data_IF_047455229661
#
_entry.id   IF_047455229661
#
_cell.length_a   1.000
_cell.length_b   1.000
_cell.length_c   1.000
_cell.angle_alpha   90.00
_cell.angle_beta   90.00
_cell.angle_gamma   90.00
#
_symmetry.space_group_name_H-M   'P 1'
#
loop_
_entity.id
_entity.type
_entity.pdbx_description
1 polymer ?
#
# COMPACT_ATOMS: atom_id res chain seq x y z
N UNK A 1 22.33 -5.35 11.83
CA UNK A 1 20.31 -5.30 12.66
C UNK A 1 19.61 -6.66 12.34
N UNK A 2 19.50 -7.15 13.73
CA UNK A 2 18.18 -8.21 13.68
C UNK A 2 17.04 -7.35 13.50
N UNK A 3 16.87 -7.78 11.93
CA UNK A 3 15.30 -8.23 11.24
C UNK A 3 14.70 -8.36 11.56
N UNK A 4 13.53 -7.70 12.49
CA UNK A 4 12.21 -8.27 13.39
C UNK A 4 11.34 -8.65 11.65
N UNK A 5 11.69 -9.45 11.49
CA UNK A 5 10.49 -10.28 10.48
C UNK A 5 9.01 -9.87 10.26
N UNK A 6 8.55 -9.04 9.73
CA UNK A 6 7.12 -8.47 9.61
C UNK A 6 6.10 -9.64 9.65
N UNK A 7 5.50 -9.51 10.82
CA UNK A 7 4.34 -10.63 11.29
C UNK A 7 3.06 -10.60 10.41
N UNK A 8 2.68 -11.94 9.82
CA UNK A 8 1.64 -12.26 9.02
C UNK A 8 0.58 -12.29 10.55
N UNK A 9 -0.61 -11.03 10.57
CA UNK A 9 -1.66 -11.01 11.41
C UNK A 9 -2.74 -11.27 10.91
N UNK A 10 -2.65 -11.43 9.35
CA UNK A 10 -4.33 -12.28 8.99
C UNK A 10 -3.93 -11.96 7.48
N UNK A 11 -4.32 -13.41 6.70
CA UNK A 11 -4.42 -13.66 5.59
C UNK A 11 -5.52 -13.66 4.85
N UNK A 12 -6.24 -13.72 3.69
CA UNK A 12 -7.40 -14.50 2.92
C UNK A 12 -7.21 -13.84 1.42
N UNK A 13 -7.88 -15.38 0.49
CA UNK A 13 -8.04 -14.69 -0.75
C UNK A 13 -9.52 -14.02 -1.12
N UNK A 14 -9.36 -13.01 -1.89
CA UNK A 14 -10.32 -12.56 -2.12
C UNK A 14 -10.08 -12.91 -4.35
N UNK A 15 -11.32 -13.49 -4.36
CA UNK A 15 -11.43 -13.81 -6.29
C UNK A 15 -9.91 -14.93 -6.65
N UNK A 16 -9.33 -14.21 -7.06
CA UNK A 16 -7.66 -15.07 -7.33
C UNK A 16 -6.79 -14.43 -6.78
N UNK A 17 -6.61 -13.39 -5.85
CA UNK A 17 -5.81 -12.54 -5.18
C UNK A 17 -6.23 -12.45 -4.05
N UNK A 18 -4.44 -12.33 -3.21
CA UNK A 18 -3.96 -13.01 -1.70
C UNK A 18 -4.12 -11.46 -1.09
N UNK A 19 -4.98 -11.05 -0.11
CA UNK A 19 -4.81 -9.99 1.24
C UNK A 19 -3.63 -10.67 2.08
N UNK A 20 -2.80 -9.64 2.27
CA UNK A 20 -1.64 -10.15 3.96
C UNK A 20 -2.04 -8.89 4.31
N UNK A 21 -2.68 -8.97 6.05
CA UNK A 21 -1.96 -7.97 7.03
C UNK A 21 -0.89 -8.53 7.78
N UNK A 22 -0.21 -7.72 7.49
CA UNK A 22 1.13 -7.83 8.36
C UNK A 22 1.63 -6.27 9.61
N UNK A 23 2.38 -6.73 11.20
CA UNK A 23 2.97 -5.91 11.75
C UNK A 23 4.17 -5.76 11.18
N UNK A 24 5.00 -4.46 11.64
CA UNK A 24 6.17 -4.39 10.87
C UNK A 24 6.52 -3.14 10.13
N UNK A 25 7.50 -3.22 9.42
CA UNK A 25 7.90 -2.22 8.34
C UNK A 25 7.51 -2.41 7.14
N UNK A 26 7.11 -1.62 6.04
CA UNK A 26 7.09 -2.01 4.71
C UNK A 26 8.43 -2.01 3.99
N UNK A 27 9.51 -0.98 4.38
CA UNK A 27 10.47 -1.23 4.11
C UNK A 27 11.33 -2.14 4.30
N UNK A 28 11.27 -3.38 5.00
CA UNK A 28 11.61 -4.83 5.26
C UNK A 28 10.57 -5.69 4.57
N UNK A 29 9.22 -5.48 3.95
CA UNK A 29 8.31 -5.84 3.46
C UNK A 29 8.79 -6.31 2.00
N UNK A 30 8.86 -7.55 1.46
CA UNK A 30 9.42 -8.59 0.42
C UNK A 30 8.56 -9.39 -0.17
N UNK A 31 7.43 -9.51 -0.69
CA UNK A 31 6.10 -10.28 -0.87
C UNK A 31 6.28 -11.18 -1.55
N UNK A 32 7.77 -11.47 -2.68
CA UNK A 32 7.82 -11.57 -3.47
C UNK A 32 8.33 -13.31 -2.79
N UNK A 33 7.98 -13.90 -1.17
CA UNK A 33 8.01 -15.42 -0.79
C UNK A 33 6.93 -15.75 -0.96
N UNK A 34 5.95 -15.42 -1.47
CA UNK A 34 4.65 -15.78 -1.15
C UNK A 34 3.93 -16.41 -2.80
N UNK A 35 4.67 -15.55 -3.70
CA UNK A 35 4.34 -15.94 -5.28
C UNK A 35 5.17 -17.65 -5.29
N UNK A 36 4.38 -18.79 -5.10
CA UNK A 36 5.37 -19.72 -5.17
C UNK A 36 5.58 -20.16 -6.31
N UNK A 37 5.95 -19.62 -7.48
CA UNK A 37 6.57 -19.69 -8.75
C UNK A 37 7.81 -19.11 -9.23
N UNK A 38 7.89 -17.71 -8.68
CA UNK A 38 8.68 -16.61 -9.47
C UNK A 38 9.88 -15.69 -8.86
N UNK A 39 11.04 -15.49 -8.71
CA UNK A 39 11.79 -14.79 -8.06
C UNK A 39 12.03 -14.02 -8.51
N UNK A 40 11.48 -13.89 -10.12
CA UNK A 40 10.97 -12.46 -11.03
C UNK A 40 10.02 -11.25 -10.68
N UNK A 41 9.26 -11.85 -9.56
CA UNK A 41 8.19 -10.73 -9.10
C UNK A 41 8.37 -9.27 -9.06
N UNK A 42 8.10 -8.27 -9.49
CA UNK A 42 7.95 -6.95 -9.34
C UNK A 42 7.09 -6.69 -8.66
N UNK A 43 7.16 -5.48 -7.58
CA UNK A 43 6.82 -5.83 -6.88
C UNK A 43 6.72 -3.81 -6.21
N UNK A 44 5.87 -3.76 -5.60
CA UNK A 44 5.66 -1.39 -5.78
C UNK A 44 5.39 -1.32 -4.15
N UNK A 45 6.38 -0.62 -3.80
CA UNK A 45 6.15 -0.24 -2.27
C UNK A 45 5.55 0.85 -2.56
N UNK A 46 4.24 1.29 -2.26
CA UNK A 46 3.55 2.42 -2.15
C UNK A 46 4.01 3.48 -0.87
N UNK A 47 3.57 5.20 -1.15
CA UNK A 47 3.79 6.19 -0.65
C UNK A 47 3.13 6.96 -0.43
N UNK A 48 2.83 7.79 0.42
CA UNK A 48 2.03 9.14 -0.07
C UNK A 48 3.11 10.06 0.25
N UNK A 49 2.63 11.32 -0.59
CA UNK A 49 3.20 12.79 -0.65
C UNK A 49 2.11 13.76 -0.36
N UNK A 50 2.09 14.60 -0.18
CA UNK A 50 1.52 16.15 0.01
C UNK A 50 1.54 17.13 -1.08
N UNK A 51 0.55 17.88 -1.46
CA UNK A 51 0.39 18.60 -2.67
C UNK A 51 1.50 19.66 -2.79
N UNK A 52 2.55 20.04 -1.55
CA UNK A 52 3.50 20.36 -1.59
C UNK A 52 4.83 20.25 -1.85
N UNK A 53 4.52 18.59 -2.08
CA UNK A 53 5.71 17.65 -2.05
C UNK A 53 6.73 17.50 -1.16
N UNK A 54 5.95 18.09 0.26
CA UNK A 54 6.93 17.93 1.64
C UNK A 54 7.55 16.39 1.63
N UNK A 55 8.55 16.16 1.74
CA UNK A 55 9.12 14.74 2.25
C UNK A 55 8.85 14.89 3.36
N UNK A 56 8.80 13.65 3.83
CA UNK A 56 8.34 13.17 5.38
C UNK A 56 8.13 11.43 5.64
N UNK A 57 7.98 11.34 6.62
CA UNK A 57 7.64 9.99 7.55
C UNK A 57 8.27 8.86 6.34
N UNK A 58 7.59 7.94 5.68
CA UNK A 58 7.42 6.47 4.97
C UNK A 58 8.68 7.00 3.68
N UNK A 59 8.38 8.27 3.15
CA UNK A 59 8.77 8.89 1.92
C UNK A 59 10.08 9.50 1.96
N UNK A 60 10.39 10.11 3.37
CA UNK A 60 11.79 10.43 3.68
C UNK A 60 12.76 9.46 3.99
N UNK A 61 12.09 7.75 5.08
CA UNK A 61 13.29 6.56 5.00
C UNK A 61 13.49 6.46 3.23
N UNK A 62 12.60 6.24 2.52
CA UNK A 62 12.30 5.89 0.94
C UNK A 62 13.61 6.83 0.76
N UNK A 63 13.53 7.93 1.23
CA UNK A 63 14.91 8.58 0.41
C UNK A 63 16.00 8.71 0.98
N UNK A 64 16.04 7.86 2.10
CA UNK A 64 17.18 7.69 2.55
C UNK A 64 17.93 6.51 2.08
N UNK A 65 17.12 5.40 2.37
CA UNK A 65 17.73 4.03 1.37
C UNK A 65 18.24 4.49 -0.03
N UNK A 66 17.49 5.33 -0.94
CA UNK A 66 17.53 5.34 -2.27
C UNK A 66 18.80 6.42 -2.30
N UNK A 67 18.45 7.20 -1.62
CA UNK A 67 19.51 8.81 -1.68
C UNK A 67 18.27 9.93 -1.55
N UNK A 68 19.03 10.73 -1.55
CA UNK A 68 18.25 12.06 -1.28
C UNK A 68 17.42 12.51 -2.88
N UNK A 69 18.18 12.50 -3.85
CA UNK A 69 18.01 13.00 -5.65
C UNK A 69 17.22 11.92 -5.87
N UNK A 70 16.55 10.73 -5.49
CA UNK A 70 16.20 9.67 -6.46
C UNK A 70 14.58 10.80 -6.74
N UNK A 71 13.68 10.76 -5.07
CA UNK A 71 12.73 11.77 -5.27
C UNK A 71 12.42 12.79 -6.06
N UNK A 72 12.87 13.42 -5.80
CA UNK A 72 13.19 15.11 -6.38
C UNK A 72 13.35 14.83 -7.64
N UNK A 73 14.32 13.97 -8.41
CA UNK A 73 14.39 14.08 -10.21
C UNK A 73 12.86 13.43 -10.21
N UNK A 74 11.94 12.81 -9.70
CA UNK A 74 10.42 12.59 -10.76
C UNK A 74 9.66 13.04 -10.17
N UNK A 75 10.26 14.50 -9.56
CA UNK A 75 9.14 15.43 -8.88
C UNK A 75 9.60 16.46 -10.17
N UNK A 76 9.17 16.05 -11.43
CA UNK A 76 9.15 16.76 -12.39
C UNK A 76 8.18 17.76 -12.62
N UNK A 77 7.22 18.09 -12.09
CA UNK A 77 5.97 19.17 -12.54
C UNK A 77 6.12 20.45 -11.57
N UNK A 78 5.63 21.14 -12.35
CA UNK A 78 5.13 22.71 -11.76
C UNK A 78 4.19 22.43 -10.03
N UNK A 79 3.38 21.57 -10.76
CA UNK A 79 2.23 21.50 -9.61
C UNK A 79 1.74 20.38 -9.56
N UNK A 80 1.67 19.88 -8.49
CA UNK A 80 0.47 18.22 -8.67
C UNK A 80 -0.46 18.53 -8.09
N UNK A 81 -1.51 17.81 -8.30
CA UNK A 81 -3.10 17.50 -7.78
C UNK A 81 -3.08 16.30 -6.78
N UNK A 82 -3.86 16.31 -5.81
CA UNK A 82 -4.72 15.67 -5.27
C UNK A 82 -5.38 14.30 -6.20
N UNK A 83 -4.45 12.94 -5.70
CA UNK A 83 -4.53 11.77 -6.75
C UNK A 83 -3.69 11.43 -7.77
N UNK A 84 -2.64 12.62 -7.89
CA UNK A 84 -1.71 12.18 -8.74
C UNK A 84 -0.84 11.41 -8.29
N UNK A 85 -0.13 10.42 -9.55
CA UNK A 85 0.51 9.55 -8.91
C UNK A 85 2.12 9.26 -9.71
N UNK A 86 2.95 9.22 -9.03
CA UNK A 86 4.41 9.92 -9.62
C UNK A 86 5.09 7.91 -9.23
N UNK A 87 5.09 7.40 -10.46
CA UNK A 87 6.33 5.84 -10.16
C UNK A 87 7.62 6.47 -10.45
N UNK A 88 8.42 5.73 -9.63
CA UNK A 88 9.76 5.56 -9.24
C UNK A 88 10.36 4.36 -9.89
N UNK A 89 10.99 3.96 -10.80
CA UNK A 89 11.22 2.72 -10.76
C UNK A 89 12.58 2.37 -10.56
N UNK A 90 12.45 1.05 -10.15
CA UNK A 90 13.79 0.54 -8.99
C UNK A 90 15.18 1.08 -9.77
N UNK A 91 15.68 1.79 -8.80
CA UNK A 91 17.62 1.51 -9.12
C UNK A 91 18.20 1.07 -8.07
N UNK A 92 17.84 0.54 -6.92
CA UNK A 92 18.47 0.04 -6.25
C UNK A 92 18.62 -1.56 -6.30
N UNK A 93 20.52 -1.70 -6.31
CA UNK A 93 21.08 -3.05 -6.50
C UNK A 93 20.83 -3.93 -5.48
N UNK A 94 20.63 -3.90 -3.97
CA UNK A 94 20.43 -4.49 -3.14
C UNK A 94 18.89 -5.13 -2.99
N UNK A 95 17.81 -3.83 -3.57
CA UNK A 95 16.35 -4.43 -4.11
C UNK A 95 15.96 -4.50 -5.49
N UNK A 96 16.70 -5.01 -6.42
CA UNK A 96 16.21 -4.10 -8.24
C UNK A 96 14.84 -4.11 -8.45
N UNK A 97 13.90 -5.23 -7.59
CA UNK A 97 12.42 -5.56 -8.04
C UNK A 97 11.82 -4.81 -6.97
N UNK A 98 12.19 -3.69 -6.47
CA UNK A 98 11.25 -2.82 -5.89
C UNK A 98 11.08 -1.71 -6.59
N UNK A 99 9.89 -1.35 -7.10
CA UNK A 99 9.59 -0.25 -7.52
C UNK A 99 8.85 0.76 -6.40
N UNK A 100 8.94 2.13 -6.55
CA UNK A 100 7.67 3.28 -5.47
C UNK A 100 6.79 3.49 -6.70
N UNK A 101 6.12 3.23 -5.80
CA UNK A 101 4.74 4.28 -6.20
C UNK A 101 4.33 5.86 -4.97
N UNK A 102 4.47 6.69 -5.55
CA UNK A 102 4.02 7.67 -4.89
C UNK A 102 2.46 8.22 -4.76
N UNK A 103 1.70 8.24 -3.69
CA UNK A 103 0.06 9.10 -4.60
C UNK A 103 0.19 10.20 -3.48
N UNK A 104 0.03 11.44 -4.24
CA UNK A 104 -0.24 12.85 -4.20
C UNK A 104 -1.53 12.64 -3.00
N UNK A 105 -1.84 13.07 -1.90
CA UNK A 105 -2.85 13.61 -1.06
C UNK A 105 -3.24 15.13 -0.71
N UNK A 106 -4.00 14.90 -0.57
CA UNK A 106 -4.66 16.21 0.19
C UNK A 106 -4.65 16.25 1.83
N UNK A 107 -3.37 16.66 2.24
CA UNK A 107 -3.45 16.65 3.68
C UNK A 107 -4.97 17.09 4.57
N UNK A 108 -5.73 17.96 3.75
CA UNK A 108 -6.94 18.46 4.46
C UNK A 108 -8.32 17.54 4.64
N UNK A 109 -8.15 16.04 3.75
CA UNK A 109 -9.04 14.81 3.34
C UNK A 109 -9.74 14.93 4.57
N UNK A 110 -11.10 14.46 5.24
CA UNK A 110 -11.39 14.38 5.90
C UNK A 110 -12.75 12.51 5.58
N UNK A 111 -12.45 11.75 5.89
CA UNK A 111 -12.88 10.47 5.70
C UNK A 111 -14.00 10.46 6.41
N UNK A 112 -14.70 10.96 7.21
CA UNK A 112 -15.98 11.08 7.76
C UNK A 112 -17.44 11.56 7.13
N UNK A 113 -16.66 12.49 6.19
CA UNK A 113 -17.51 13.02 4.64
C UNK A 113 -17.51 11.94 3.19
N UNK A 114 -18.58 11.23 2.82
CA UNK A 114 -18.66 10.36 2.31
C UNK A 114 -18.15 10.27 0.94
N UNK A 115 -18.17 11.68 0.41
CA UNK A 115 -17.68 11.94 -1.14
C UNK A 115 -16.02 12.16 -0.91
N UNK A 116 -15.42 12.49 0.02
CA UNK A 116 -13.86 12.64 0.82
C UNK A 116 -13.56 11.27 0.69
N UNK A 117 -14.23 10.61 1.22
CA UNK A 117 -13.98 9.11 1.45
C UNK A 117 -13.90 8.29 -0.07
N UNK A 118 -14.68 8.70 -0.92
CA UNK A 118 -14.77 8.04 -2.25
C UNK A 118 -14.06 8.70 -3.02
N UNK A 119 -13.34 9.76 -2.92
CA UNK A 119 -11.72 10.43 -3.52
C UNK A 119 -10.87 10.01 -2.99
N UNK A 120 -10.53 10.04 -1.86
CA UNK A 120 -9.20 8.65 -1.14
C UNK A 120 -9.28 7.51 -1.63
N UNK A 121 -10.81 6.77 -1.84
CA UNK A 121 -10.50 5.35 -2.04
C UNK A 121 -10.17 4.99 -3.69
N UNK A 122 -10.80 6.36 -4.50
CA UNK A 122 -10.32 5.80 -5.86
C UNK A 122 -8.62 6.56 -6.06
N UNK A 123 -8.16 7.33 -5.12
CA UNK A 123 -6.55 7.55 -5.13
C UNK A 123 -5.92 6.41 -4.89
N UNK A 124 -6.02 5.44 -3.91
CA UNK A 124 -5.21 4.36 -3.22
C UNK A 124 -5.65 3.62 -4.61
N UNK A 125 -6.91 3.46 -5.75
CA UNK A 125 -6.99 2.66 -6.77
C UNK A 125 -6.26 3.06 -7.94
N UNK A 126 -6.04 4.62 -8.23
CA UNK A 126 -5.08 4.89 -8.98
C UNK A 126 -3.75 4.50 -8.79
N UNK A 127 -3.19 4.64 -7.45
CA UNK A 127 -1.77 3.89 -7.46
C UNK A 127 -1.77 2.31 -7.68
N UNK A 128 -2.80 1.78 -7.56
CA UNK A 128 -2.60 0.15 -7.78
C UNK A 128 -3.03 -0.21 -9.17
N UNK A 129 -3.54 0.92 -9.82
CA UNK A 129 -3.74 0.97 -11.44
C UNK A 129 -2.09 1.28 -12.11
N UNK A 130 -1.47 1.99 -11.69
CA UNK A 130 0.09 2.55 -11.92
C UNK A 130 0.45 1.34 -11.55
N UNK A 131 0.46 0.44 -10.44
CA UNK A 131 1.50 -0.56 -10.22
C UNK A 131 1.11 -2.09 -11.31
N UNK A 132 -0.15 -2.07 -11.89
CA UNK A 132 -0.68 -3.01 -12.97
C UNK A 132 0.10 -2.25 -14.54
N UNK A 133 -0.20 -0.92 -14.52
CA UNK A 133 0.12 -0.36 -15.70
C UNK A 133 1.92 -0.95 -15.79
N UNK A 134 2.45 -0.95 -14.61
CA UNK A 134 3.94 -1.18 -14.68
C UNK A 134 4.53 -3.36 -14.81
N UNK A 135 3.14 -3.94 -14.73
CA UNK A 135 3.54 -5.09 -14.64
C UNK A 135 3.72 -6.03 -13.14
N UNK A 136 3.70 -5.02 -12.07
CA UNK A 136 3.29 -5.39 -10.79
C UNK A 136 2.94 -7.12 -10.44
N UNK A 137 3.24 -7.88 -9.91
CA UNK A 137 2.61 -8.94 -9.41
C UNK A 137 1.82 -8.85 -8.01
N UNK A 138 3.13 -7.97 -7.27
CA UNK A 138 2.27 -7.55 -5.57
C UNK A 138 2.73 -5.98 -5.36
N UNK A 139 1.45 -5.33 -3.92
CA UNK A 139 2.20 -4.21 -3.73
C UNK A 139 2.47 -4.48 -2.35
N UNK A 140 3.31 -3.27 -1.70
CA UNK A 140 3.21 -3.31 -0.24
C UNK A 140 2.56 -2.06 0.27
N UNK A 141 1.57 -2.15 0.78
CA UNK A 141 0.54 -0.91 1.30
C UNK A 141 1.29 -0.60 2.55
N UNK A 142 1.77 0.65 2.83
CA UNK A 142 1.33 0.69 4.49
C UNK A 142 0.08 1.28 4.99
N UNK A 143 0.05 1.86 6.34
CA UNK A 143 -1.44 2.71 6.91
C UNK A 143 -1.85 4.11 6.05
N UNK A 144 -1.88 4.24 4.68
CA UNK A 144 -2.13 5.33 4.28
C UNK A 144 -2.76 6.28 4.59
N UNK A 145 -2.69 7.49 5.44
CA UNK A 145 -4.04 8.02 5.64
C UNK A 145 -4.27 8.06 7.37
N UNK A 146 -3.23 6.72 7.80
CA UNK A 146 -3.67 6.70 9.40
C UNK A 146 -2.48 7.55 10.39
N UNK A 147 -1.94 8.55 9.84
CA UNK A 147 -1.04 9.52 10.64
C UNK A 147 -1.43 10.71 10.69
N UNK A 148 -2.76 10.71 9.57
CA UNK A 148 -3.46 11.86 9.93
C UNK A 148 -4.53 12.01 10.41
N UNK A 149 -4.21 13.58 11.85
CA UNK A 149 -4.86 13.31 12.68
C UNK A 149 -6.77 13.56 12.25
N UNK A 150 -7.36 14.07 11.33
CA UNK A 150 -8.16 14.21 10.67
C UNK A 150 -8.77 12.60 10.44
N UNK A 151 -8.29 11.59 10.17
CA UNK A 151 -8.81 10.30 9.68
C UNK A 151 -8.97 8.69 11.08
N UNK A 152 -9.87 8.53 11.23
CA UNK A 152 -10.26 7.53 11.85
C UNK A 152 -9.47 6.32 11.49
N UNK A 153 -8.68 5.56 12.15
CA UNK A 153 -7.88 4.36 12.01
C UNK A 153 -8.38 3.47 10.87
N UNK A 154 -10.14 3.26 11.63
CA UNK A 154 -11.26 2.13 11.13
C UNK A 154 -11.46 2.98 9.73
N UNK A 155 -11.71 4.06 9.56
CA UNK A 155 -12.54 4.60 8.20
C UNK A 155 -11.23 3.93 7.19
N UNK A 156 -9.95 4.82 7.62
CA UNK A 156 -8.64 4.22 6.61
C UNK A 156 -9.05 2.44 6.19
N UNK A 157 -8.50 1.79 7.25
CA UNK A 157 -8.38 0.41 6.86
C UNK A 157 -10.24 -0.23 6.05
N UNK A 158 -10.99 0.59 6.44
CA UNK A 158 -12.36 0.31 5.68
C UNK A 158 -11.93 1.03 4.18
N UNK A 159 -10.91 1.58 4.01
CA UNK A 159 -10.93 2.52 2.85
C UNK A 159 -10.06 1.31 1.87
N UNK A 160 -8.90 1.35 2.66
CA UNK A 160 -7.98 0.18 1.85
C UNK A 160 -8.65 -0.91 1.33
N UNK A 161 -9.11 -2.11 2.25
CA UNK A 161 -9.90 -2.88 2.00
C UNK A 161 -11.01 -2.92 0.55
N UNK A 162 -11.82 -1.79 0.79
CA UNK A 162 -12.82 -1.39 -0.62
C UNK A 162 -12.04 -1.26 -1.85
N UNK A 163 -10.87 -0.72 -1.91
CA UNK A 163 -10.11 0.26 -2.72
C UNK A 163 -9.67 -1.25 -3.06
N UNK A 164 -8.77 -2.25 -2.62
CA UNK A 164 -8.42 -3.59 -3.23
C UNK A 164 -9.46 -4.27 -3.72
N UNK A 165 -10.44 -4.83 -2.90
CA UNK A 165 -11.63 -5.16 -3.44
C UNK A 165 -12.37 -4.90 -4.79
N UNK A 166 -12.32 -3.37 -5.03
CA UNK A 166 -12.88 -2.79 -6.49
C UNK A 166 -11.30 -3.24 -7.54
N UNK A 167 -10.70 -2.84 -7.34
CA UNK A 167 -9.80 -2.85 -8.26
C UNK A 167 -9.52 -4.61 -8.28
N UNK A 168 -9.46 -5.27 -7.64
CA UNK A 168 -9.14 -7.11 -8.03
C UNK A 168 -10.97 -6.97 -8.87
N UNK A 169 -11.79 -6.29 -8.24
CA UNK A 169 -13.15 -6.89 -9.25
C UNK A 169 -12.88 -6.05 -10.79
N UNK A 170 -12.39 -5.02 -10.71
CA UNK A 170 -12.05 -4.23 -12.05
C UNK A 170 -11.19 -5.23 -13.11
N UNK A 171 -10.05 -5.74 -12.37
CA UNK A 171 -9.24 -6.49 -13.17
C UNK A 171 -9.35 -7.83 -13.46
N UNK A 172 -10.07 -8.78 -12.22
CA UNK A 172 -10.39 -10.27 -12.06
C UNK A 172 -9.04 -10.76 -12.78
N UNK A 173 -9.40 -11.82 -13.58
CA UNK A 173 -8.11 -12.49 -13.91
C UNK A 173 -7.07 -12.25 -15.02
N UNK A 174 -7.13 -11.38 -15.60
CA UNK A 174 -6.57 -10.53 -16.52
C UNK A 174 -5.59 -9.82 -15.67
N UNK A 175 -5.55 -8.79 -14.81
CA UNK A 175 -4.60 -8.38 -13.96
C UNK A 175 -3.62 -9.06 -13.53
N UNK A 176 -1.94 -8.43 -13.78
CA UNK A 176 -0.98 -9.22 -12.87
C UNK A 176 -0.75 -9.41 -11.29
N UNK A 177 -1.19 -7.61 -10.82
CA UNK A 177 -1.19 -7.67 -9.65
C UNK A 177 -2.28 -8.61 -8.79
N UNK A 178 -1.29 -9.34 -8.10
CA UNK A 178 -2.31 -10.38 -7.11
C UNK A 178 -2.07 -10.48 -5.84
N UNK A 179 -1.16 -10.30 -5.30
CA UNK A 179 -0.60 -9.79 -3.91
C UNK A 179 -0.59 -8.71 -3.45
N UNK A 180 -1.71 -8.17 -2.34
CA UNK A 180 -1.51 -7.16 -1.61
C UNK A 180 -0.97 -6.85 0.22
N UNK A 181 -0.25 -6.58 0.27
CA UNK A 181 0.76 -6.58 1.72
C UNK A 181 0.64 -5.25 2.19
N UNK A 182 -0.46 -5.34 3.03
CA UNK A 182 -0.68 -4.34 3.88
C UNK A 182 0.20 -4.41 4.97
N UNK A 183 1.20 -3.54 5.62
CA UNK A 183 1.89 -3.32 6.48
C UNK A 183 2.03 -2.16 7.31
N UNK A 184 1.91 -2.57 8.08
CA UNK A 184 1.08 -1.59 9.53
C UNK A 184 2.14 -1.75 10.95
N UNK A 185 3.22 -0.24 10.74
CA UNK A 185 4.03 -0.33 12.02
C UNK A 185 3.51 0.08 13.26
N UNK A 186 2.15 0.64 13.60
CA UNK A 186 1.79 0.53 14.94
C UNK A 186 0.80 -0.77 15.48
N UNK A 187 1.34 -0.70 16.62
CA UNK A 187 0.34 -1.75 17.23
C UNK A 187 -1.30 -1.41 16.89
N UNK A 188 -1.54 -0.48 17.32
CA UNK A 188 -2.86 -0.17 16.91
C UNK A 188 -3.69 0.02 16.10
N UNK A 189 -2.69 0.46 14.97
CA UNK A 189 -3.18 0.23 13.05
C UNK A 189 -2.82 -1.35 12.79
N UNK A 190 -2.42 -1.67 13.43
CA UNK A 190 -2.42 -3.27 13.48
C UNK A 190 -3.78 -4.08 13.92
N UNK A 191 -3.78 -4.04 14.95
CA UNK A 191 -4.87 -4.10 15.90
C UNK A 191 -6.25 -3.42 14.74
N UNK A 192 -6.40 -2.59 14.66
CA UNK A 192 -7.66 -1.87 14.01
C UNK A 192 -8.23 -2.26 12.30
N UNK A 193 -6.59 -2.69 11.39
CA UNK A 193 -6.71 -3.42 10.57
C UNK A 193 -7.17 -4.69 10.78
N UNK A 194 -6.88 -5.47 11.36
CA UNK A 194 -7.14 -6.70 12.25
C UNK A 194 -8.62 -7.04 12.37
N UNK A 195 -9.01 -5.89 13.15
CA UNK A 195 -11.01 -5.78 13.76
C UNK A 195 -11.63 -5.97 12.33
N UNK A 196 -11.40 -5.14 11.54
CA UNK A 196 -11.82 -4.48 10.03
C UNK A 196 -11.87 -5.66 9.22
N UNK A 197 -10.91 -6.43 9.18
CA UNK A 197 -10.80 -7.66 8.35
C UNK A 197 -11.55 -9.04 8.93
N UNK A 198 -11.52 -8.93 10.65
CA UNK A 198 -12.41 -9.89 11.03
C UNK A 198 -14.11 -9.62 10.29
N UNK A 199 -14.35 -8.46 10.43
CA UNK A 199 -15.56 -8.23 9.83
C UNK A 199 -15.72 -8.65 8.56
N UNK A 200 -15.06 -8.20 7.60
CA UNK A 200 -15.24 -8.52 6.31
C UNK A 200 -14.90 -9.57 5.76
N UNK A 201 -13.95 -10.63 6.32
CA UNK A 201 -13.30 -11.74 5.54
C UNK A 201 -14.37 -12.72 5.58
N UNK A 202 -15.49 -12.51 5.95
CA UNK A 202 -17.01 -13.40 5.39
C UNK A 202 -17.02 -13.29 4.15
N UNK A 203 -16.71 -12.77 3.45
CA UNK A 203 -16.36 -12.76 1.84
C UNK A 203 -15.13 -13.62 1.26
N UNK A 204 -14.25 -13.97 1.95
CA UNK A 204 -12.96 -14.13 1.22
C UNK A 204 -13.02 -15.51 0.95
N UNK A 205 -12.62 -16.27 0.40
CA UNK A 205 -12.15 -17.92 0.89
C UNK A 205 -10.70 -18.12 1.26
N UNK A 206 -10.59 -18.70 1.87
CA UNK A 206 -9.30 -19.26 3.21
C UNK A 206 -9.22 -18.05 3.73
N UNK A 207 -9.51 -17.80 4.82
CA UNK A 207 -9.16 -16.50 6.14
C UNK A 207 -8.31 -17.38 7.00
N UNK A 208 -7.49 -16.57 7.33
CA UNK A 208 -6.46 -17.08 8.22
C UNK A 208 -6.20 -15.88 9.52
N UNK A 209 -6.37 -16.06 10.74
CA UNK A 209 -6.08 -14.87 11.39
C UNK A 209 -5.18 -15.18 12.79
N UNK A 210 -4.31 -14.77 12.92
CA UNK A 210 -3.33 -15.20 14.42
C UNK A 210 -4.47 -15.01 15.69
N UNK A 211 -4.88 -15.84 16.23
CA UNK A 211 -5.58 -15.69 17.32
C UNK A 211 -4.50 -15.18 18.53
N UNK A 212 -4.67 -13.75 18.92
CA UNK A 212 -4.03 -12.88 20.26
C UNK A 212 -4.32 -14.36 21.35
#
# INVERSE_FOLDING_TARGET
MNQTENLIIALGEYKDSVILIKSGSPLDELPINFAKSEPSGKFALLSSINTHMTIGGLTEEISLIHGQNVIHEHLNKKHYNPGDVIYIPAKNKENPLRHIILLVLDPSLELSNHQERNVFKENIIKALEEAERHGMEAVVLPGIGCGNSSMSLQHSADVHFEAIEEFVTRYESRGSLKLFSICLRQSVESEVFRDVWRIRSKKYRLCWMMNS
#
